data_IF_564814341806
#
_entry.id   IF_564814341806
#
_cell.length_a   1.000
_cell.length_b   1.000
_cell.length_c   1.000
_cell.angle_alpha   90.00
_cell.angle_beta   90.00
_cell.angle_gamma   90.00
#
_symmetry.space_group_name_H-M   'P 1'
#
loop_
_entity.id
_entity.type
_entity.pdbx_description
1 polymer ?
#
# COMPACT_ATOMS: atom_id res chain seq x y z
N UNK A 1 -1.95 -16.13 -21.03
CA UNK A 1 -1.66 -16.64 -19.92
C UNK A 1 -1.51 -15.57 -18.17
N UNK A 2 -0.26 -14.77 -18.63
CA UNK A 2 -0.14 -13.70 -17.33
C UNK A 2 -0.94 -12.77 -17.33
N UNK A 3 -1.75 -12.48 -18.19
CA UNK A 3 -2.83 -11.33 -17.61
C UNK A 3 -4.25 -12.15 -16.81
N UNK A 4 -4.16 -13.04 -17.08
CA UNK A 4 -5.40 -14.27 -16.30
C UNK A 4 -4.80 -14.27 -14.71
N UNK A 5 -3.91 -14.71 -14.60
CA UNK A 5 -3.63 -14.85 -13.56
C UNK A 5 -2.83 -13.37 -12.55
N UNK A 6 -2.85 -12.42 -13.28
CA UNK A 6 -2.66 -11.26 -12.93
C UNK A 6 -3.95 -10.83 -12.31
N UNK A 7 -5.66 -11.36 -13.20
CA UNK A 7 -6.64 -10.80 -13.11
C UNK A 7 -6.80 -11.57 -11.90
N UNK A 8 -6.77 -12.52 -11.61
CA UNK A 8 -7.06 -13.73 -10.19
C UNK A 8 -6.39 -12.99 -9.04
N UNK A 9 -5.25 -12.77 -8.74
CA UNK A 9 -4.69 -12.35 -8.37
C UNK A 9 -5.28 -11.22 -7.18
N UNK A 10 -5.48 -9.87 -8.55
CA UNK A 10 -6.54 -8.74 -8.48
C UNK A 10 -7.69 -9.13 -7.78
N UNK A 11 -8.31 -9.94 -7.94
CA UNK A 11 -9.56 -10.44 -7.36
C UNK A 11 -9.70 -10.97 -6.18
N UNK A 12 -8.52 -11.53 -5.77
CA UNK A 12 -7.95 -12.27 -4.17
C UNK A 12 -7.77 -10.79 -3.47
N UNK A 13 -6.80 -10.38 -3.70
CA UNK A 13 -6.35 -8.76 -3.35
C UNK A 13 -7.48 -8.17 -2.63
N UNK A 14 -8.51 -7.90 -4.14
CA UNK A 14 -9.50 -6.90 -3.60
C UNK A 14 -10.44 -7.61 -2.66
N UNK A 15 -10.75 -8.85 -2.56
CA UNK A 15 -11.22 -9.59 -1.18
C UNK A 15 -10.59 -9.44 0.13
N UNK A 16 -9.19 -9.48 -0.15
CA UNK A 16 -8.57 -9.06 1.25
C UNK A 16 -8.71 -8.00 1.38
N UNK A 17 -8.68 -6.66 0.74
CA UNK A 17 -8.35 -5.76 1.11
C UNK A 17 -10.10 -4.89 1.85
N UNK A 18 -11.33 -5.64 1.15
CA UNK A 18 -12.35 -5.63 1.21
C UNK A 18 -12.59 -6.16 3.31
N UNK A 19 -12.53 -7.31 3.32
CA UNK A 19 -12.27 -7.89 4.55
C UNK A 19 -11.50 -7.12 5.64
N UNK A 20 -10.43 -6.39 5.25
CA UNK A 20 -9.71 -5.18 6.45
C UNK A 20 -10.43 -4.49 6.08
N UNK A 21 -11.12 -3.77 5.66
CA UNK A 21 -11.52 -2.25 5.52
C UNK A 21 -11.48 -1.76 7.11
N UNK A 22 -12.74 -2.47 7.67
CA UNK A 22 -13.62 -1.92 9.27
C UNK A 22 -12.24 -1.63 10.24
N UNK A 23 -11.32 -3.18 10.29
CA UNK A 23 -9.81 -3.21 10.96
C UNK A 23 -8.78 -2.15 10.94
N UNK A 24 -8.64 -1.90 9.07
CA UNK A 24 -7.95 -0.40 8.66
C UNK A 24 -8.01 0.78 9.46
N UNK A 25 -9.75 1.11 9.79
CA UNK A 25 -10.23 2.41 9.56
C UNK A 25 -10.13 2.41 11.39
N UNK A 26 -10.11 1.10 11.71
CA UNK A 26 -10.06 1.26 13.44
C UNK A 26 -8.75 1.50 14.00
N UNK A 27 -7.49 0.68 13.00
CA UNK A 27 -6.44 0.89 13.52
C UNK A 27 -5.52 2.23 13.23
N UNK A 28 -5.76 2.64 12.26
CA UNK A 28 -5.88 4.34 11.99
C UNK A 28 -6.25 4.96 12.66
N UNK A 29 -7.53 5.34 13.40
CA UNK A 29 -8.57 6.14 14.06
C UNK A 29 -7.84 5.85 15.52
N UNK A 30 -7.12 4.73 15.83
CA UNK A 30 -6.72 4.36 17.02
C UNK A 30 -5.11 5.16 17.30
N UNK A 31 -4.29 4.97 15.94
CA UNK A 31 -2.97 5.28 15.92
C UNK A 31 -3.19 7.50 16.07
N UNK A 32 -4.05 7.85 15.29
CA UNK A 32 -4.66 9.40 15.02
C UNK A 32 -5.03 9.52 16.95
N UNK A 33 -5.67 9.07 17.33
CA UNK A 33 -6.36 9.03 18.62
C UNK A 33 -4.82 8.88 19.81
N UNK A 34 -4.26 7.99 19.85
CA UNK A 34 -3.09 7.76 20.62
C UNK A 34 -2.16 9.16 20.35
N UNK A 35 -1.88 10.05 19.29
CA UNK A 35 -1.05 10.75 18.92
C UNK A 35 -1.78 12.31 20.01
N UNK A 36 -3.26 12.36 19.64
CA UNK A 36 -3.77 13.35 20.59
C UNK A 36 -4.08 12.89 21.88
N UNK A 37 -4.59 12.02 22.86
CA UNK A 37 -3.82 11.34 24.02
C UNK A 37 -2.50 11.90 24.53
N UNK A 38 -1.72 11.57 23.61
CA UNK A 38 0.11 11.47 24.03
C UNK A 38 0.32 13.29 23.92
N UNK A 39 -0.24 14.07 23.33
CA UNK A 39 -0.51 15.89 23.32
C UNK A 39 -0.49 16.02 24.89
N UNK A 40 -2.26 15.61 24.92
CA UNK A 40 -3.06 15.80 26.47
C UNK A 40 -1.78 15.32 27.59
N UNK A 41 -1.44 14.38 27.31
CA UNK A 41 -0.60 13.36 28.51
C UNK A 41 0.84 14.46 28.99
N UNK A 42 1.73 15.05 27.97
CA UNK A 42 2.52 15.68 28.20
C UNK A 42 1.82 17.20 28.53
N UNK A 43 0.94 17.83 28.10
CA UNK A 43 0.05 18.99 28.26
C UNK A 43 -0.07 19.34 30.02
N UNK A 44 -0.51 17.83 30.35
CA UNK A 44 -0.85 17.57 31.63
C UNK A 44 -0.06 17.89 32.72
N UNK A 45 -0.26 19.04 33.67
CA UNK A 45 0.49 19.51 34.74
C UNK A 45 0.24 18.18 36.01
N UNK A 46 -1.07 17.89 36.30
CA UNK A 46 -1.53 16.90 37.26
C UNK A 46 -1.32 15.69 37.28
N UNK A 47 -0.35 14.80 38.48
CA UNK A 47 -0.44 13.36 38.48
C UNK A 47 -1.84 12.84 38.07
N UNK A 48 -2.88 12.62 38.97
CA UNK A 48 -4.45 12.59 38.55
C UNK A 48 -4.58 12.41 36.52
N UNK A 49 -4.10 13.92 36.13
CA UNK A 49 -4.50 13.96 34.75
C UNK A 49 -3.66 13.00 33.64
N UNK A 50 -2.08 12.81 34.32
CA UNK A 50 -1.39 12.42 33.44
C UNK A 50 -1.82 10.75 33.51
N UNK A 51 -2.35 10.05 35.33
CA UNK A 51 -3.11 8.93 34.88
C UNK A 51 -3.95 8.70 34.31
N UNK A 52 -5.02 9.41 34.01
CA UNK A 52 -6.14 9.49 32.94
C UNK A 52 -5.72 9.21 31.71
N UNK A 53 -4.61 10.15 31.24
CA UNK A 53 -4.29 9.62 29.84
C UNK A 53 -3.25 8.85 29.62
N UNK A 54 -3.10 7.85 30.46
CA UNK A 54 -2.27 6.84 30.63
C UNK A 54 -3.09 5.67 30.77
N UNK A 55 -4.32 5.76 31.23
CA UNK A 55 -5.43 4.91 31.38
C UNK A 55 -5.62 4.81 29.59
N UNK A 56 -6.20 5.94 29.00
CA UNK A 56 -7.17 6.11 27.78
C UNK A 56 -6.21 5.35 26.63
N UNK A 57 -4.49 5.93 27.20
CA UNK A 57 -3.76 5.59 26.33
C UNK A 57 -3.45 4.21 26.42
N UNK A 58 -3.42 3.45 27.05
CA UNK A 58 -3.35 2.11 27.38
C UNK A 58 -4.68 1.08 26.18
N UNK A 59 -5.99 1.49 26.57
CA UNK A 59 -7.19 1.16 25.79
C UNK A 59 -6.74 1.17 24.58
N UNK A 60 -6.25 2.37 24.25
CA UNK A 60 -6.34 2.54 22.79
C UNK A 60 -4.69 1.53 22.26
N UNK A 61 -4.11 1.42 22.45
CA UNK A 61 -2.45 0.79 22.18
C UNK A 61 -3.71 -0.93 22.02
N UNK A 62 -4.13 -1.11 23.43
CA UNK A 62 -5.17 -2.53 23.36
C UNK A 62 -6.28 -2.49 21.75
N UNK A 63 -6.88 -1.41 21.46
CA UNK A 63 -7.38 -1.31 20.31
C UNK A 63 -6.67 -1.37 19.17
N UNK A 64 -5.73 -1.00 18.94
CA UNK A 64 -4.51 -0.63 17.95
C UNK A 64 -4.02 -2.34 17.55
N UNK A 65 -3.51 -2.97 18.78
CA UNK A 65 -2.52 -4.09 18.47
C UNK A 65 -4.03 -4.91 18.13
N UNK A 66 -4.65 -4.99 18.50
CA UNK A 66 -5.83 -5.92 18.09
C UNK A 66 -6.39 -5.99 16.88
N UNK A 67 -5.90 -4.99 16.14
CA UNK A 67 -6.66 -4.53 14.82
C UNK A 67 -5.44 -4.50 14.05
N UNK A 68 -4.07 -4.98 14.36
CA UNK A 68 -2.57 -5.25 13.50
C UNK A 68 -2.70 -5.59 12.46
N UNK A 69 -3.30 -6.64 12.52
CA UNK A 69 -3.33 -7.88 11.09
C UNK A 69 -4.40 -6.56 10.33
N UNK A 70 -4.41 -5.38 10.12
CA UNK A 70 -5.02 -4.66 9.12
C UNK A 70 -4.13 -4.41 7.64
N UNK A 71 -2.64 -4.55 8.68
CA UNK A 71 -1.26 -4.38 7.90
C UNK A 71 -1.74 -4.76 6.71
N UNK A 72 -2.21 -6.09 6.94
CA UNK A 72 -2.30 -7.42 5.70
C UNK A 72 -3.57 -6.66 4.25
N UNK A 73 -4.43 -5.64 4.91
CA UNK A 73 -5.36 -4.89 4.37
C UNK A 73 -4.59 -3.93 3.33
N UNK A 74 -3.53 -3.17 4.42
CA UNK A 74 -2.85 -1.96 3.08
C UNK A 74 -1.46 -2.68 2.38
N UNK A 75 -1.17 -4.12 2.85
CA UNK A 75 -0.47 -4.74 1.78
C UNK A 75 -1.24 -5.55 0.11
N UNK A 76 -2.35 -5.74 0.49
CA UNK A 76 -3.59 -6.31 -0.40
C UNK A 76 -3.79 -4.72 -1.28
N UNK A 77 -3.99 -3.83 -0.59
CA UNK A 77 -3.86 -2.26 -1.41
C UNK A 77 -2.88 -1.96 -2.29
N UNK A 78 -1.64 -2.09 -2.11
CA UNK A 78 -0.26 -1.78 -2.54
C UNK A 78 -0.47 -3.00 -3.93
N UNK A 79 -0.53 -4.15 -3.59
CA UNK A 79 -0.72 -5.64 -4.30
C UNK A 79 -1.61 -4.78 -5.72
N UNK A 80 -2.69 -4.27 -5.44
CA UNK A 80 -3.71 -3.57 -6.21
C UNK A 80 -3.42 -2.79 -7.15
N UNK A 81 -2.63 -1.93 -6.19
CA UNK A 81 -1.93 -0.45 -7.40
C UNK A 81 -0.72 -0.84 -8.09
N UNK A 82 0.03 -1.83 -7.25
CA UNK A 82 0.97 -2.70 -8.27
C UNK A 82 0.39 -3.57 -10.12
N UNK A 83 -0.82 -4.10 -9.70
CA UNK A 83 -1.50 -4.82 -10.75
C UNK A 83 -1.90 -4.02 -12.11
N UNK A 84 -2.68 -2.73 -11.31
CA UNK A 84 -2.92 -1.87 -12.06
C UNK A 84 -2.09 -0.88 -12.84
N UNK A 85 -0.86 -0.39 -11.90
CA UNK A 85 0.33 0.38 -12.80
C UNK A 85 0.70 -1.25 -13.78
N UNK A 86 0.99 -2.13 -13.48
CA UNK A 86 1.33 -2.90 -14.64
C UNK A 86 1.10 -3.47 -15.67
N UNK A 87 -0.51 -2.99 -15.63
CA UNK A 87 -1.44 -3.25 -16.34
C UNK A 87 -1.29 -1.72 -17.54
N UNK A 88 -1.22 -0.62 -16.72
CA UNK A 88 -1.35 0.84 -17.78
C UNK A 88 -0.20 1.31 -18.15
N UNK A 89 1.11 0.57 -17.25
CA UNK A 89 2.48 0.31 -18.14
C UNK A 89 2.00 -0.52 -19.21
N UNK A 90 2.03 0.21 -20.60
CA UNK A 90 2.77 0.12 -21.90
C UNK A 90 3.60 0.33 -21.49
N UNK A 91 4.15 -1.16 -22.29
CA UNK A 91 5.85 -1.36 -22.63
C UNK A 91 6.46 0.18 -23.27
N UNK A 92 7.25 0.90 -23.09
CA UNK A 92 7.31 2.11 -23.91
C UNK A 92 7.68 0.70 -25.10
N UNK A 93 6.78 1.47 -26.13
CA UNK A 93 7.19 0.79 -27.53
C UNK A 93 8.39 1.26 -27.82
N UNK A 94 9.55 0.31 -27.92
CA UNK A 94 10.64 1.30 -28.41
C UNK A 94 10.32 2.24 -29.74
N UNK A 95 10.70 3.43 -29.01
CA UNK A 95 10.50 5.16 -29.78
C UNK A 95 10.88 4.05 -31.40
N UNK A 96 9.81 3.87 -32.32
CA UNK A 96 10.22 3.83 -33.84
C UNK A 96 10.71 5.19 -34.38
N UNK A 97 11.73 5.08 -33.70
CA UNK A 97 13.04 6.16 -34.75
C UNK A 97 12.25 6.24 -36.12
N UNK A 98 11.70 7.57 -36.49
CA UNK A 98 11.57 7.76 -37.84
C UNK A 98 12.56 8.11 -38.56
N UNK A 99 13.65 7.37 -38.15
CA UNK A 99 15.38 6.88 -38.45
C UNK A 99 14.91 5.50 -39.84
N UNK A 100 14.35 5.80 -40.79
CA UNK A 100 14.06 4.73 -42.38
C UNK A 100 15.26 3.49 -42.48
N UNK A 101 16.18 3.93 -41.81
CA UNK A 101 17.59 3.39 -41.94
C UNK A 101 17.42 2.48 -40.90
N UNK A 102 16.84 2.05 -39.20
CA UNK A 102 16.82 1.15 -38.75
C UNK A 102 16.80 -0.05 -38.97
N UNK A 103 15.99 -0.58 -40.11
CA UNK A 103 15.86 -1.87 -40.85
C UNK A 103 17.01 -2.25 -41.60
N UNK A 104 17.64 -1.54 -42.23
CA UNK A 104 19.19 -1.76 -42.49
C UNK A 104 20.46 -2.49 -41.65
N UNK A 105 20.27 -1.30 -40.54
CA UNK A 105 21.24 -1.23 -40.02
C UNK A 105 20.99 -2.70 -38.96
N UNK A 106 20.02 -3.13 -38.66
CA UNK A 106 19.48 -4.76 -38.27
C UNK A 106 19.68 -5.85 -39.09
N UNK A 107 19.40 -5.13 -40.33
CA UNK A 107 20.05 -6.27 -41.45
C UNK A 107 21.72 -6.81 -41.73
N UNK A 108 22.13 -5.37 -41.70
CA UNK A 108 23.46 -5.72 -41.88
C UNK A 108 24.52 -6.01 -40.76
N UNK A 109 23.74 -5.94 -39.22
CA UNK A 109 24.15 -6.80 -38.37
C UNK A 109 23.90 -8.62 -38.01
N UNK A 110 22.57 -8.68 -38.77
CA UNK A 110 22.74 -10.09 -38.73
C UNK A 110 23.52 -10.60 -40.13
N UNK A 111 23.71 -10.15 -41.36
CA UNK A 111 24.43 -10.53 -41.84
C UNK A 111 26.00 -10.61 -41.64
N UNK A 112 26.60 -9.70 -40.94
CA UNK A 112 27.92 -9.81 -40.71
C UNK A 112 28.19 -10.62 -38.94
N UNK A 113 27.48 -11.28 -38.47
CA UNK A 113 27.23 -12.71 -37.54
C UNK A 113 27.27 -13.69 -38.20
#
# INVERSE_FOLDING_TARGET
MKKFLLFIAGLVALGVLLANLGPMVLLGVSVWLLYVVFKRFVKSDSTAGKIGWTVVGLLLVSIALSNIYAVIGLAAAYVLYLIVKNWTSREEEPVESNDPFTNFERQWAEMNK
#
